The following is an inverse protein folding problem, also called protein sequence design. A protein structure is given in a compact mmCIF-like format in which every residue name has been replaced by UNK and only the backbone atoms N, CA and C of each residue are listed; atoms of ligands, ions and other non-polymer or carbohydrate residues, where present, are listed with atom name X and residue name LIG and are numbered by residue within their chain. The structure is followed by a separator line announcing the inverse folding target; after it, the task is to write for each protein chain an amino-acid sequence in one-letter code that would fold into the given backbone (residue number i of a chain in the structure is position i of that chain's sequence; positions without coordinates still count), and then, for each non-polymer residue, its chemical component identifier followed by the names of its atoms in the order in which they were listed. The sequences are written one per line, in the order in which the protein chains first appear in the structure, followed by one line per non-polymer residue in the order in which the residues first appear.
data_IF_892525852404
#
_entry.id   IF_892525852404
#
_cell.length_a   1.000
_cell.length_b   1.000
_cell.length_c   1.000
_cell.angle_alpha   90.00
_cell.angle_beta   90.00
_cell.angle_gamma   90.00
#
_symmetry.space_group_name_H-M   'P 1'
#
loop_
_entity.id
_entity.type
_entity.pdbx_description
1 polymer ?
#
# COMPACT_ATOMS: atom_id res chain seq x y z
N UNK A 1 21.65 17.21 1.60
CA UNK A 1 20.33 17.40 0.90
C UNK A 1 19.15 17.24 1.68
N UNK A 2 18.37 19.03 1.26
CA UNK A 2 17.17 19.03 1.84
C UNK A 2 16.31 18.33 1.41
N UNK A 3 15.73 17.15 2.36
CA UNK A 3 14.34 16.24 2.13
C UNK A 3 13.04 17.21 1.39
N UNK A 4 12.75 16.83 0.02
CA UNK A 4 11.88 17.40 -0.95
C UNK A 4 10.45 16.54 0.31
N UNK A 5 9.93 17.45 0.08
CA UNK A 5 8.10 16.63 0.70
C UNK A 5 7.80 16.16 -0.78
N UNK A 6 7.60 15.06 -0.14
CA UNK A 6 6.10 14.60 -1.64
C UNK A 6 4.82 14.03 -1.20
N UNK A 7 4.65 14.40 -1.73
CA UNK A 7 2.85 14.09 -1.83
C UNK A 7 1.70 13.28 -2.64
N UNK A 8 3.35 13.16 -3.71
CA UNK A 8 2.43 12.36 -5.08
C UNK A 8 3.45 11.22 -5.10
N UNK A 9 3.71 9.63 -4.98
CA UNK A 9 4.56 8.91 -5.67
C UNK A 9 3.74 7.75 -6.69
N UNK A 10 4.37 7.37 -7.24
CA UNK A 10 3.40 5.99 -7.76
C UNK A 10 4.66 5.00 -8.05
N UNK A 11 3.61 3.49 -7.35
CA UNK A 11 3.99 2.50 -6.86
C UNK A 11 3.24 1.34 -7.75
N UNK A 12 4.49 0.39 -7.83
CA UNK A 12 3.87 -0.92 -8.36
C UNK A 12 4.03 -2.08 -7.65
N UNK A 13 2.54 -2.57 -7.45
CA UNK A 13 1.97 -3.40 -6.40
C UNK A 13 1.94 -4.77 -7.17
N UNK A 14 2.33 -5.89 -6.47
CA UNK A 14 1.85 -7.41 -7.46
C UNK A 14 1.92 -8.58 -5.56
N UNK A 15 1.29 -9.20 -5.94
CA UNK A 15 0.49 -9.93 -4.98
C UNK A 15 0.84 -11.12 -5.48
N UNK A 16 1.66 -12.23 -4.33
CA UNK A 16 2.60 -13.90 -4.85
C UNK A 16 1.47 -14.14 -5.80
N UNK A 17 2.40 -15.37 -6.29
CA UNK A 17 1.86 -16.47 -7.04
C UNK A 17 1.17 -17.35 -6.19
N UNK A 18 0.02 -18.12 -6.98
CA UNK A 18 -0.33 -19.49 -5.97
C UNK A 18 0.98 -20.87 -6.60
N UNK A 19 0.99 -21.03 -5.34
CA UNK A 19 1.88 -22.71 -5.89
C UNK A 19 1.35 -23.99 -7.08
N UNK A 20 1.99 -24.40 -7.42
CA UNK A 20 1.71 -25.63 -8.45
C UNK A 20 0.99 -26.67 -7.01
N UNK A 21 0.22 -27.00 -8.01
CA UNK A 21 -0.17 -28.80 -7.13
C UNK A 21 0.62 -29.72 -7.55
N UNK A 22 0.72 -30.56 -6.52
CA UNK A 22 1.76 -31.67 -7.52
C UNK A 22 0.64 -33.08 -7.92
N UNK A 23 1.52 -33.65 -8.64
CA UNK A 23 1.37 -34.62 -9.17
C UNK A 23 2.26 -35.90 -8.88
N UNK A 24 1.61 -36.66 -7.79
CA UNK A 24 2.43 -37.61 -6.97
C UNK A 24 1.65 -39.08 -6.68
N UNK A 25 1.99 -40.34 -6.21
CA UNK A 25 1.25 -41.26 -6.38
C UNK A 25 1.91 -41.88 -5.05
N UNK A 26 1.16 -43.02 -4.17
CA UNK A 26 1.35 -43.10 -2.93
C UNK A 26 2.85 -44.12 -3.85
N UNK A 27 3.90 -44.60 -2.55
CA UNK A 27 4.77 -45.60 -2.69
C UNK A 27 4.77 -46.28 -1.56
N UNK A 28 4.65 -47.38 -1.43
CA UNK A 28 5.01 -48.15 -0.51
C UNK A 28 5.72 -49.66 -1.03
N UNK A 29 6.77 -50.16 0.38
CA UNK A 29 7.63 -51.32 0.06
C UNK A 29 6.08 -52.32 -0.37
N UNK A 30 6.02 -53.19 -1.33
CA UNK A 30 5.06 -54.21 -1.92
C UNK A 30 3.93 -53.66 -2.62
N UNK A 31 4.02 -52.15 -2.56
CA UNK A 31 2.35 -51.66 -3.70
C UNK A 31 3.32 -50.86 -4.60
N UNK A 32 2.95 -51.97 -5.56
CA UNK A 32 3.26 -51.53 -7.02
C UNK A 32 2.55 -50.07 -7.60
N UNK A 33 1.15 -49.95 -7.15
CA UNK A 33 0.22 -49.27 -7.80
C UNK A 33 -0.57 -48.45 -6.72
N UNK A 34 -0.21 -47.46 -6.25
CA UNK A 34 -0.61 -46.81 -4.58
C UNK A 34 -1.74 -45.83 -5.57
N UNK A 35 -2.55 -45.01 -4.84
CA UNK A 35 -3.39 -44.14 -5.66
C UNK A 35 -2.99 -42.44 -5.67
N UNK A 36 -3.07 -41.54 -6.41
CA UNK A 36 -2.66 -40.22 -6.24
C UNK A 36 -2.88 -39.64 -4.71
N UNK A 37 -1.71 -38.95 -4.74
CA UNK A 37 -0.86 -38.44 -3.51
C UNK A 37 -0.37 -37.36 -3.29
N UNK A 38 -0.89 -36.57 -4.66
CA UNK A 38 -0.40 -35.10 -4.83
C UNK A 38 -1.29 -34.02 -3.51
N UNK A 39 -0.13 -33.41 -3.18
CA UNK A 39 -1.12 -32.18 -2.09
C UNK A 39 -1.16 -30.92 -3.23
N UNK A 40 -1.91 -29.93 -2.72
CA UNK A 40 -2.23 -28.73 -2.93
C UNK A 40 -0.90 -27.89 -2.95
N UNK A 41 -1.17 -26.56 -3.99
CA UNK A 41 -0.11 -25.36 -3.99
C UNK A 41 -0.91 -24.50 -2.57
N UNK A 42 0.22 -23.81 -1.90
CA UNK A 42 -0.03 -22.92 -1.32
C UNK A 42 -0.60 -21.31 -2.07
N UNK A 43 -1.67 -20.88 -1.49
CA UNK A 43 -2.02 -19.52 -2.07
C UNK A 43 -0.55 -18.30 -1.77
N UNK A 44 -0.33 -17.58 -2.66
CA UNK A 44 0.24 -16.16 -2.83
C UNK A 44 -0.37 -15.15 -1.84
N UNK A 45 0.99 -14.62 -0.95
CA UNK A 45 0.75 -13.37 -0.36
C UNK A 45 0.00 -12.45 -1.35
N UNK A 46 -0.74 -11.75 -0.26
CA UNK A 46 -1.62 -10.39 -0.13
C UNK A 46 -0.41 -9.00 -0.21
N UNK A 47 -0.86 -7.95 -1.00
CA UNK A 47 0.02 -6.41 -0.82
C UNK A 47 -1.42 -6.18 0.37
N UNK A 48 -1.40 -5.49 1.08
CA UNK A 48 -1.66 -5.17 2.07
C UNK A 48 -1.55 -3.42 2.88
N UNK A 49 -2.27 -2.33 2.43
CA UNK A 49 -1.97 -1.12 2.75
C UNK A 49 -2.41 -0.89 4.57
N UNK A 50 -1.58 -0.36 5.07
CA UNK A 50 -2.21 -0.18 6.79
C UNK A 50 -1.72 1.72 6.72
N UNK A 51 -2.46 2.29 7.26
CA UNK A 51 -2.54 2.97 8.07
C UNK A 51 -1.28 3.77 9.16
N UNK A 52 -0.15 4.30 9.13
CA UNK A 52 0.38 4.69 10.01
C UNK A 52 0.69 6.05 10.16
N UNK A 53 0.03 6.40 11.81
CA UNK A 53 -0.21 7.54 12.01
C UNK A 53 1.52 8.40 12.01
N UNK A 54 2.43 7.75 12.30
CA UNK A 54 3.68 8.32 12.79
C UNK A 54 4.47 8.93 11.17
N UNK A 55 3.65 8.62 10.40
CA UNK A 55 4.41 8.85 8.72
C UNK A 55 3.78 10.31 8.55
N UNK A 56 4.43 11.38 7.83
CA UNK A 56 3.58 12.66 7.11
C UNK A 56 4.16 12.90 5.81
N UNK A 57 4.89 12.18 5.16
CA UNK A 57 5.16 11.87 4.01
C UNK A 57 4.61 10.66 3.17
N UNK A 58 4.91 10.65 1.72
CA UNK A 58 5.35 9.35 0.91
C UNK A 58 6.41 9.45 0.68
N UNK A 59 7.87 10.07 1.22
CA UNK A 59 8.96 10.34 1.20
C UNK A 59 9.39 8.77 0.62
N UNK A 60 9.51 7.94 1.20
CA UNK A 60 9.87 6.12 1.38
C UNK A 60 9.37 5.57 -0.25
N UNK A 61 8.25 5.93 -0.67
CA UNK A 61 7.40 5.73 -1.90
C UNK A 61 8.72 6.30 -3.25
N UNK A 62 9.67 7.31 -2.84
CA UNK A 62 10.49 7.81 -4.15
C UNK A 62 11.38 6.66 -4.22
N UNK A 63 12.34 5.73 -3.39
CA UNK A 63 12.90 4.81 -3.16
C UNK A 63 12.54 4.07 -3.44
N UNK A 64 11.85 3.20 -2.67
CA UNK A 64 11.40 1.88 -3.37
C UNK A 64 9.80 2.07 -3.98
N UNK A 65 9.89 1.85 -5.52
CA UNK A 65 8.69 2.03 -6.35
C UNK A 65 8.11 0.60 -6.74
N UNK A 66 8.38 -0.61 -5.76
CA UNK A 66 8.40 -1.82 -6.62
C UNK A 66 8.35 -2.31 -5.45
N UNK A 67 6.65 -3.51 -5.15
CA UNK A 67 6.63 -3.86 -3.53
C UNK A 67 6.11 -5.21 -4.26
N UNK A 68 6.68 -6.00 -3.94
CA UNK A 68 6.01 -8.03 -4.53
C UNK A 68 6.19 -8.72 -3.27
N UNK A 69 4.86 -9.20 -3.25
CA UNK A 69 4.40 -10.01 -2.34
C UNK A 69 4.83 -11.28 -2.64
N UNK A 70 5.18 -12.13 -1.10
CA UNK A 70 5.43 -13.62 -1.49
C UNK A 70 4.52 -14.56 -2.30
N UNK A 71 5.37 -15.88 -3.10
CA UNK A 71 4.93 -16.54 -4.16
C UNK A 71 4.39 -17.46 -2.53
N UNK A 72 3.21 -18.72 -2.78
CA UNK A 72 3.01 -19.32 -2.34
C UNK A 72 3.75 -20.70 -3.01
N UNK A 73 4.51 -21.81 -2.30
CA UNK A 73 5.23 -23.25 -2.16
C UNK A 73 4.19 -24.11 -3.32
N UNK A 74 4.69 -24.93 -4.02
CA UNK A 74 4.09 -26.09 -4.48
C UNK A 74 3.69 -27.37 -3.44
N UNK A 75 2.79 -27.58 -4.17
CA UNK A 75 2.37 -29.09 -3.38
C UNK A 75 3.48 -29.83 -3.79
N UNK A 76 3.39 -31.15 -2.22
CA UNK A 76 4.14 -31.94 -2.27
C UNK A 76 3.98 -33.22 -2.36
N UNK A 77 4.28 -34.41 -2.97
CA UNK A 77 3.31 -35.91 -2.78
C UNK A 77 3.51 -36.11 -1.28
N UNK A 78 2.65 -37.24 -0.86
CA UNK A 78 2.06 -37.60 0.88
C UNK A 78 1.13 -36.54 1.21
N UNK A 79 0.72 -35.90 -0.06
CA UNK A 79 -0.82 -34.84 0.65
C UNK A 79 -0.35 -33.61 0.86
N UNK A 80 1.22 -33.34 0.73
CA UNK A 80 1.36 -32.11 2.01
C UNK A 80 1.59 -31.02 1.13
N UNK A 81 0.40 -29.93 1.69
CA UNK A 81 0.39 -28.68 1.21
C UNK A 81 1.55 -27.75 0.92
N UNK A 82 1.74 -26.76 -0.14
CA UNK A 82 2.52 -25.43 -0.21
C UNK A 82 2.36 -24.95 0.60
N UNK A 83 3.57 -24.36 0.99
CA UNK A 83 3.30 -23.03 2.25
C UNK A 83 2.77 -21.79 1.52
N UNK A 84 1.79 -21.26 2.16
CA UNK A 84 1.11 -19.95 2.06
C UNK A 84 2.26 -18.98 1.44
N UNK A 85 2.60 -18.15 0.58
CA UNK A 85 3.09 -16.53 0.62
C UNK A 85 2.69 -15.64 1.34
N UNK A 86 3.80 -15.11 2.17
CA UNK A 86 3.69 -13.81 3.35
C UNK A 86 3.00 -13.02 2.44
N UNK A 87 1.81 -12.01 3.21
CA UNK A 87 1.59 -10.71 2.76
C UNK A 87 2.35 -10.06 3.42
N UNK A 88 2.50 -9.14 1.89
CA UNK A 88 3.46 -7.87 2.36
C UNK A 88 2.22 -6.48 2.93
N UNK A 89 3.16 -6.32 3.82
CA UNK A 89 2.21 -4.63 4.80
C UNK A 89 2.96 -3.32 3.99
N UNK A 90 2.31 -2.49 3.74
CA UNK A 90 2.58 -1.36 3.00
C UNK A 90 2.03 -0.25 4.34
N UNK A 91 3.24 0.23 4.20
CA UNK A 91 2.41 1.68 5.83
C UNK A 91 2.18 2.49 4.99
N UNK A 92 1.22 3.33 4.84
CA UNK A 92 0.70 4.71 4.37
C UNK A 92 0.41 6.00 5.51
N UNK A 93 0.67 7.25 5.49
CA UNK A 93 0.34 8.15 6.12
C UNK A 93 -1.38 8.16 5.87
N UNK A 94 -1.99 8.81 7.18
CA UNK A 94 -3.84 8.77 7.74
C UNK A 94 -4.00 9.84 6.04
N UNK A 95 -5.06 9.44 5.84
CA UNK A 95 -5.11 10.77 4.47
C UNK A 95 -4.75 10.22 2.95
N UNK A 96 -3.97 9.24 3.03
CA UNK A 96 -3.21 8.79 1.56
C UNK A 96 -4.49 8.27 1.02
N UNK A 97 -4.48 9.10 -0.79
CA UNK A 97 -5.50 8.57 -1.55
C UNK A 97 -4.93 7.75 -2.46
N UNK A 98 -5.34 6.55 -2.33
CA UNK A 98 -4.83 5.49 -3.71
C UNK A 98 -5.49 5.71 -4.67
N UNK A 99 -5.41 5.90 -6.19
CA UNK A 99 -5.78 5.86 -7.28
C UNK A 99 -5.10 4.91 -8.63
N UNK A 100 -5.43 4.45 -9.34
CA UNK A 100 -5.22 3.89 -10.10
C UNK A 100 -4.62 4.29 -11.25
N UNK A 101 -3.32 4.34 -11.92
CA UNK A 101 -2.31 4.87 -12.69
C UNK A 101 -2.87 5.17 -14.05
N UNK A 102 -3.69 4.80 -14.72
CA UNK A 102 -3.69 4.64 -16.08
C UNK A 102 -5.78 5.17 -15.69
N UNK A 103 -6.28 5.00 -15.19
CA UNK A 103 -7.90 5.59 -15.07
C UNK A 103 -8.07 6.39 -14.12
N UNK A 104 -7.35 6.70 -13.20
CA UNK A 104 -7.03 7.91 -11.80
C UNK A 104 -8.12 7.37 -11.03
N UNK A 105 -8.85 7.00 -11.45
CA UNK A 105 -9.88 6.03 -10.10
C UNK A 105 -9.78 6.22 -9.22
N UNK A 106 -10.10 6.74 -8.22
CA UNK A 106 -9.94 6.34 -6.45
C UNK A 106 -10.38 4.90 -5.59
N UNK A 107 -9.28 4.20 -5.80
CA UNK A 107 -9.42 3.07 -5.35
C UNK A 107 -9.79 2.47 -3.91
N UNK A 108 -9.24 3.52 -3.00
CA UNK A 108 -9.44 3.85 -1.54
C UNK A 108 -8.53 5.26 -0.95
N UNK A 109 -9.41 5.64 0.09
CA UNK A 109 -9.21 6.49 1.00
C UNK A 109 -9.08 6.11 2.16
N UNK A 110 -7.75 6.08 2.83
CA UNK A 110 -6.88 5.76 3.99
C UNK A 110 -7.07 6.65 4.61
N UNK A 111 -8.37 6.97 5.33
CA UNK A 111 -8.69 7.88 6.31
C UNK A 111 -8.96 7.28 7.89
N UNK A 112 -9.35 5.93 7.43
CA UNK A 112 -9.08 5.24 8.70
C UNK A 112 -7.94 3.69 8.86
N UNK A 113 -8.32 3.71 10.00
CA UNK A 113 -7.07 2.51 10.54
C UNK A 113 -7.73 1.53 9.91
N UNK A 114 -8.57 0.78 9.01
CA UNK A 114 -8.85 -0.12 8.35
C UNK A 114 -7.72 -0.84 7.41
N UNK A 115 -7.28 -2.40 7.90
CA UNK A 115 -6.39 -2.56 6.71
C UNK A 115 -7.07 -3.04 5.51
N UNK A 116 -6.34 -2.69 4.15
CA UNK A 116 -7.25 -2.44 2.81
C UNK A 116 -5.88 -3.68 2.27
N UNK A 117 -6.85 -4.51 1.26
CA UNK A 117 -5.93 -5.36 0.43
C UNK A 117 -6.05 -4.81 -1.21
N UNK A 118 -5.10 -4.15 -1.14
CA UNK A 118 -4.54 -3.93 -2.68
C UNK A 118 -4.92 -4.78 -3.86
N UNK A 119 -3.94 -5.94 -3.39
CA UNK A 119 -3.55 -6.36 -4.66
C UNK A 119 -4.23 -7.97 -3.87
N UNK A 120 -4.61 -8.97 -4.28
CA UNK A 120 -5.05 -10.61 -3.69
C UNK A 120 -4.42 -11.58 -4.36
N UNK A 121 -3.60 -12.52 -3.44
CA UNK A 121 -3.08 -13.07 -4.11
C UNK A 121 -3.19 -14.41 -4.52
N UNK A 122 -2.80 -15.16 -5.72
CA UNK A 122 -2.92 -16.10 -6.35
C UNK A 122 -3.35 -17.28 -5.53
N UNK A 123 -4.50 -18.08 -6.13
CA UNK A 123 -5.48 -19.26 -5.52
C UNK A 123 -4.04 -20.32 -5.59
N UNK A 124 -3.49 -21.28 -4.66
CA UNK A 124 -3.23 -22.16 -5.31
C UNK A 124 -3.69 -23.38 -5.95
N UNK A 125 -2.87 -24.10 -6.99
CA UNK A 125 -3.36 -24.72 -7.44
C UNK A 125 -4.23 -26.39 -7.04
N UNK A 126 -4.76 -27.05 -7.20
CA UNK A 126 -5.41 -28.52 -6.60
C UNK A 126 -3.95 -29.28 -7.01
N UNK A 127 -3.97 -30.14 -6.48
CA UNK A 127 -2.82 -31.87 -6.28
C UNK A 127 -3.73 -33.05 -7.15
N UNK A 128 -3.01 -33.89 -7.71
CA UNK A 128 -3.74 -35.03 -8.34
C UNK A 128 -4.39 -35.63 -7.43
N UNK A 129 -4.97 -35.09 -6.15
CA UNK A 129 -5.87 -36.42 -5.31
C UNK A 129 -6.91 -35.52 -5.85
N UNK A 130 -6.92 -34.81 -6.28
CA UNK A 130 -8.41 -34.11 -6.05
C UNK A 130 -9.13 -34.28 -7.41
N UNK A 131 -8.59 -34.85 -8.26
CA UNK A 131 -9.01 -35.39 -9.58
C UNK A 131 -8.98 -36.80 -9.86
N UNK A 132 -9.37 -37.73 -8.42
CA UNK A 132 -9.54 -38.80 -8.36
C UNK A 132 -11.10 -39.26 -8.37
N UNK A 133 -11.25 -39.91 -9.38
CA UNK A 133 -12.74 -40.41 -9.44
C UNK A 133 -12.80 -41.97 -9.88
N UNK A 134 -13.99 -42.53 -9.98
CA UNK A 134 -14.32 -44.11 -9.96
C UNK A 134 -13.41 -44.93 -11.04
N UNK A 135 -13.44 -44.03 -12.24
CA UNK A 135 -13.32 -44.11 -13.57
C UNK A 135 -12.31 -43.60 -14.06
N UNK A 136 -11.46 -42.80 -13.06
CA UNK A 136 -9.93 -42.18 -13.36
C UNK A 136 -9.23 -42.56 -12.08
N UNK A 137 -8.79 -43.26 -11.81
CA UNK A 137 -8.40 -44.02 -10.29
C UNK A 137 -6.88 -43.32 -10.10
N UNK A 138 -5.74 -42.75 -11.21
CA UNK A 138 -4.09 -42.16 -11.20
C UNK A 138 -4.24 -41.09 -12.26
N UNK A 139 -4.73 -40.01 -11.66
CA UNK A 139 -5.01 -38.51 -12.77
C UNK A 139 -3.44 -38.48 -12.73
N UNK A 140 -3.08 -38.23 -13.80
CA UNK A 140 -1.40 -37.67 -13.95
C UNK A 140 -1.15 -36.35 -14.40
N UNK A 141 -2.61 -35.61 -13.85
CA UNK A 141 -2.23 -34.02 -14.07
C UNK A 141 -2.79 -33.06 -12.74
N UNK A 142 -2.61 -32.02 -12.37
CA UNK A 142 -2.62 -31.37 -11.01
C UNK A 142 -2.88 -30.20 -12.15
N UNK A 143 -3.66 -29.07 -11.02
CA UNK A 143 -3.89 -27.67 -11.44
C UNK A 143 -2.55 -26.25 -11.07
N UNK A 144 -2.34 -25.32 -11.62
CA UNK A 144 -1.70 -24.74 -11.82
C UNK A 144 -2.02 -24.04 -11.04
N UNK A 145 -1.02 -22.72 -9.84
CA UNK A 145 -1.24 -22.41 -9.28
C UNK A 145 -1.56 -21.09 -9.93
N UNK A 146 -2.57 -20.11 -9.77
CA UNK A 146 -2.95 -18.82 -10.32
C UNK A 146 -2.02 -17.30 -10.14
N UNK A 147 -1.98 -16.62 -11.28
CA UNK A 147 -0.83 -15.19 -10.65
C UNK A 147 -2.14 -14.78 -9.79
N UNK A 148 -1.30 -13.59 -8.95
CA UNK A 148 -1.78 -12.79 -8.26
C UNK A 148 -2.10 -11.43 -8.96
N UNK A 149 -2.76 -10.63 -8.30
CA UNK A 149 -3.18 -9.41 -8.51
C UNK A 149 -2.53 -8.37 -8.87
N UNK A 150 -2.10 -7.40 -9.36
CA UNK A 150 -1.18 -6.47 -9.65
C UNK A 150 -1.71 -5.30 -10.34
N UNK A 151 -1.45 -4.04 -9.62
CA UNK A 151 -2.06 -2.81 -10.02
C UNK A 151 -0.54 -1.85 -9.69
N UNK A 152 -0.94 -0.71 -10.67
CA UNK A 152 -0.17 0.38 -10.81
C UNK A 152 -0.77 1.61 -10.54
N UNK A 153 -0.21 2.21 -9.14
CA UNK A 153 -1.53 3.08 -8.68
C UNK A 153 0.10 4.25 -7.89
N UNK A 154 -0.83 5.69 -7.71
CA UNK A 154 -0.52 6.80 -7.66
C UNK A 154 -0.89 7.34 -5.84
N UNK A 155 -0.17 6.86 -4.96
CA UNK A 155 -0.80 7.63 -3.47
C UNK A 155 -0.35 9.01 -3.72
N UNK A 156 -1.55 9.62 -3.55
CA UNK A 156 -1.77 11.27 -3.22
C UNK A 156 -2.03 11.14 -1.85
N UNK A 157 -1.00 11.94 -0.86
CA UNK A 157 -1.12 12.22 0.72
C UNK A 157 -2.25 13.42 0.50
N UNK A 158 -3.57 13.43 0.81
CA UNK A 158 -4.37 14.97 1.20
C UNK A 158 -3.42 15.95 2.10
N UNK A 159 -2.60 16.31 1.59
CA UNK A 159 -2.26 17.33 3.21
C UNK A 159 -3.00 17.89 3.98
N UNK A 160 -3.69 17.64 4.99
CA UNK A 160 -3.93 18.53 6.11
C UNK A 160 -3.19 19.31 6.68
N UNK A 161 -2.83 20.25 7.59
CA UNK A 161 -1.90 20.94 8.03
C UNK A 161 -2.27 20.86 9.75
N UNK A 162 -1.42 19.95 10.99
CA UNK A 162 -1.85 20.25 11.96
C UNK A 162 -1.63 21.10 12.81
N UNK A 163 -1.05 22.12 12.14
CA UNK A 163 -0.86 23.51 12.67
C UNK A 163 -0.68 24.55 11.83
N UNK A 164 -1.50 25.34 12.08
CA UNK A 164 -2.06 26.45 11.14
C UNK A 164 -0.88 28.15 11.86
N UNK A 165 -0.42 28.58 11.29
CA UNK A 165 0.65 30.22 11.86
C UNK A 165 -0.66 31.50 11.17
N UNK A 166 -1.33 31.75 11.88
CA UNK A 166 -2.21 32.87 12.08
C UNK A 166 -1.36 34.37 12.43
N UNK A 167 -1.59 34.94 11.71
CA UNK A 167 -1.03 36.71 12.64
C UNK A 167 -1.04 37.64 11.22
N UNK A 168 -0.79 38.95 11.58
CA UNK A 168 -0.62 39.76 10.53
C UNK A 168 0.51 39.80 9.25
N UNK A 169 0.10 40.34 8.05
CA UNK A 169 1.14 40.29 7.17
C UNK A 169 2.39 41.28 7.32
N UNK A 170 3.51 39.98 7.04
CA UNK A 170 5.30 40.61 7.15
C UNK A 170 5.35 40.19 8.94
N UNK A 171 4.63 39.71 9.81
CA UNK A 171 4.84 39.46 10.98
C UNK A 171 6.15 38.53 10.88
N UNK A 172 6.33 37.92 9.80
CA UNK A 172 8.01 36.52 10.02
C UNK A 172 7.42 35.60 9.45
N UNK A 173 5.79 34.94 9.87
CA UNK A 173 5.73 33.58 9.50
C UNK A 173 5.57 32.74 8.74
N UNK A 174 6.38 33.15 7.31
CA UNK A 174 7.07 32.22 6.65
C UNK A 174 8.26 32.50 6.82
N UNK A 175 8.90 32.85 7.35
CA UNK A 175 10.00 33.26 7.61
C UNK A 175 10.55 32.00 8.60
N UNK A 176 9.46 32.25 9.77
CA UNK A 176 9.67 31.30 10.85
C UNK A 176 9.30 29.92 10.36
N UNK A 177 7.89 29.62 8.93
CA UNK A 177 7.95 27.94 8.52
C UNK A 177 9.45 27.71 7.57
N UNK A 178 10.02 28.38 7.15
CA UNK A 178 11.14 28.34 6.40
C UNK A 178 12.26 27.84 7.42
N UNK A 179 12.74 28.39 8.48
CA UNK A 179 13.37 27.72 9.52
C UNK A 179 13.25 26.82 9.93
N UNK A 180 12.11 26.22 10.58
CA UNK A 180 11.69 25.28 11.36
C UNK A 180 11.70 23.84 10.64
N UNK A 181 11.07 24.05 9.31
CA UNK A 181 10.77 23.00 8.44
C UNK A 181 12.12 22.78 7.70
N UNK A 182 12.43 21.58 7.97
CA UNK A 182 13.65 20.70 6.83
C UNK A 182 13.74 20.71 5.74
N UNK A 183 12.36 20.44 4.99
CA UNK A 183 11.89 21.12 3.94
C UNK A 183 11.50 22.23 3.29
N UNK A 184 12.00 21.92 2.12
CA UNK A 184 11.65 23.47 1.66
C UNK A 184 9.61 23.59 1.25
N UNK A 185 8.95 24.79 2.45
CA UNK A 185 7.72 24.62 1.99
C UNK A 185 7.20 24.16 0.58
N UNK A 186 6.28 23.91 0.31
CA UNK A 186 5.37 23.72 -0.30
C UNK A 186 4.28 24.49 -0.54
N UNK A 187 3.59 25.10 -1.82
CA UNK A 187 2.27 25.53 -2.07
C UNK A 187 1.71 24.42 -1.89
N UNK A 188 0.65 24.55 -0.97
CA UNK A 188 -0.62 23.15 -1.82
C UNK A 188 -1.73 24.11 -2.05
N UNK A 189 -2.66 23.37 -2.57
CA UNK A 189 -3.83 23.54 -3.60
C UNK A 189 -5.24 23.21 -2.82
N UNK A 190 -5.91 23.83 -1.82
CA UNK A 190 -6.58 23.38 -1.20
C UNK A 190 -7.73 23.89 -1.36
N UNK A 191 -8.52 22.71 -2.09
CA UNK A 191 -9.75 23.12 -3.29
C UNK A 191 -11.08 24.14 -2.42
N UNK A 192 -11.15 24.11 -1.05
CA UNK A 192 -11.54 25.18 -0.03
C UNK A 192 -11.07 26.44 -0.02
N UNK A 193 -9.84 26.70 -0.70
CA UNK A 193 -9.49 28.33 -0.52
C UNK A 193 -8.83 28.59 -1.52
N UNK A 194 -9.18 30.05 -1.76
CA UNK A 194 -8.80 31.28 -2.43
C UNK A 194 -7.00 31.38 -2.47
N UNK A 195 -6.59 31.34 -1.55
CA UNK A 195 -5.18 31.07 -1.14
C UNK A 195 -4.60 29.84 -1.16
N UNK A 196 -3.43 30.18 -1.79
CA UNK A 196 -2.35 28.85 -1.67
C UNK A 196 -1.32 28.96 -0.25
N UNK A 197 -1.61 28.01 1.19
CA UNK A 197 -0.44 27.90 1.87
C UNK A 197 0.81 27.22 1.29
N UNK A 198 1.59 27.98 2.12
CA UNK A 198 2.54 26.95 2.08
C UNK A 198 3.07 25.75 3.24
N UNK A 199 2.85 24.89 3.02
CA UNK A 199 3.15 23.59 4.17
C UNK A 199 4.83 23.57 4.48
N UNK A 200 5.18 23.12 5.44
CA UNK A 200 6.17 22.96 5.41
C UNK A 200 6.09 21.45 6.45
N UNK A 201 6.90 20.15 6.44
CA UNK A 201 7.53 19.66 7.62
C UNK A 201 8.05 19.80 8.40
N UNK A 202 7.80 19.70 10.00
CA UNK A 202 8.68 19.80 11.02
C UNK A 202 8.97 18.52 11.83
N UNK A 203 9.98 18.03 12.20
CA UNK A 203 10.65 16.93 12.55
C UNK A 203 11.20 17.19 14.02
N UNK A 204 10.06 16.47 14.87
CA UNK A 204 10.48 16.54 16.66
C UNK A 204 11.77 15.51 17.06
N UNK A 205 11.42 14.66 16.53
CA UNK A 205 12.37 13.07 17.00
C UNK A 205 12.46 12.43 15.88
N UNK A 206 13.56 11.43 15.42
CA UNK A 206 13.17 9.89 14.49
C UNK A 206 12.03 9.87 14.60
N UNK A 207 11.39 9.43 13.78
CA UNK A 207 10.38 9.34 12.83
C UNK A 207 8.55 9.76 13.64
N UNK A 208 8.63 11.20 14.42
CA UNK A 208 8.05 11.99 14.47
C UNK A 208 8.24 13.35 14.17
N UNK A 209 6.68 13.51 12.96
CA UNK A 209 6.83 14.91 12.67
C UNK A 209 5.48 15.30 12.54
N UNK A 210 4.89 16.15 12.00
CA UNK A 210 4.15 16.96 11.89
C UNK A 210 3.99 18.36 10.46
N UNK A 211 2.88 18.36 10.14
CA UNK A 211 2.56 19.15 8.88
C UNK A 211 2.17 21.03 9.73
N UNK A 212 3.17 21.71 9.16
CA UNK A 212 2.52 23.16 9.34
C UNK A 212 2.32 23.97 8.32
N UNK A 213 1.42 24.45 8.53
CA UNK A 213 0.63 25.40 7.21
C UNK A 213 0.83 26.82 7.55
N UNK A 214 1.43 27.69 6.48
CA UNK A 214 1.68 29.26 6.98
C UNK A 214 0.14 29.55 6.14
N UNK A 215 -1.15 30.07 6.73
CA UNK A 215 -2.41 30.72 6.00
C UNK A 215 -2.13 31.98 5.52
N UNK A 216 -1.88 32.59 4.43
CA UNK A 216 -1.82 33.89 4.23
C UNK A 216 -3.43 34.32 4.27
N UNK A 217 -3.36 35.78 4.51
CA UNK A 217 -5.06 36.40 4.13
C UNK A 217 -5.93 36.26 5.61
N UNK A 218 -5.59 35.17 6.57
CA UNK A 218 -6.28 35.55 7.77
C UNK A 218 -5.58 36.55 8.95
N UNK A 219 -6.86 37.66 9.04
CA UNK A 219 -6.43 39.14 9.94
C UNK A 219 -7.27 39.28 10.40
N UNK A 220 -7.28 39.95 11.71
CA UNK A 220 -8.34 40.49 12.41
C UNK A 220 -9.31 41.41 11.69
N UNK A 221 -11.26 41.22 11.85
CA UNK A 221 -12.21 41.68 10.56
C UNK A 221 -12.09 40.50 9.54
N UNK A 222 -11.62 39.60 9.64
CA UNK A 222 -11.83 38.39 8.06
C UNK A 222 -13.26 38.00 8.32
N UNK A 223 -13.98 37.70 9.31
CA UNK A 223 -15.62 37.21 9.56
C UNK A 223 -16.13 38.52 8.91
N UNK A 224 -15.94 39.79 9.21
CA UNK A 224 -16.87 40.75 8.37
C UNK A 224 -16.45 41.58 7.14
N UNK A 225 -15.75 40.66 6.54
CA UNK A 225 -15.10 40.48 5.02
C UNK A 225 -13.62 41.83 4.57
N UNK A 226 -13.24 42.09 5.25
CA UNK A 226 -11.92 42.67 5.87
C UNK A 226 -10.79 41.41 5.43
N UNK A 227 -11.12 40.48 4.53
CA UNK A 227 -9.54 39.43 4.61
C UNK A 227 -10.61 38.51 3.62
N UNK A 228 -9.72 37.55 4.19
CA UNK A 228 -10.86 36.24 3.11
C UNK A 228 -10.86 34.84 4.40
N UNK A 229 -11.46 35.25 5.31
CA UNK A 229 -12.51 34.46 6.42
C UNK A 229 -13.84 34.80 6.09
N UNK A 230 -14.13 34.19 5.60
CA UNK A 230 -15.58 33.41 5.74
C UNK A 230 -15.44 32.06 6.28
#
# INVERSE_FOLDING_TARGET
MAASFIDKARIFCRAGKGGNGAVAFHREKYVSAGGPDGGDGGNGGNIVLVVDDNMSTLMDFRYKRKYVADNGMDGQGARKFGKQGKDLTIRVPRGTVVRDAESNEIIKDMSDSEPFILCRGGKGGWGNAHFATPTRQAPRFAKSGLEGEEHDVVLELKLLADVGLIGFPNVGKSTLLSVVSKARPKIANYHFTTLYPNLGVVYVDEGVSFVMADIPGIIEGAAEGAGLGH
#
